data_IF_758676882279
#
_entry.id   IF_758676882279
#
_cell.length_a   1.000
_cell.length_b   1.000
_cell.length_c   1.000
_cell.angle_alpha   90.00
_cell.angle_beta   90.00
_cell.angle_gamma   90.00
#
_symmetry.space_group_name_H-M   'P 1'
#
loop_
_entity.id
_entity.type
_entity.pdbx_description
1 polymer ?
#
# COMPACT_ATOMS: atom_id res chain seq x y z
N UNK A 1 -14.82 9.61 7.92
CA UNK A 1 -14.36 8.99 7.16
C UNK A 1 -15.33 8.48 6.01
N UNK A 2 -15.99 8.85 5.12
CA UNK A 2 -17.24 8.51 4.46
C UNK A 2 -16.34 8.06 2.69
N UNK A 3 -15.82 7.21 2.48
CA UNK A 3 -15.36 7.14 1.22
C UNK A 3 -14.91 5.58 1.08
N UNK A 4 -14.78 5.14 -0.50
CA UNK A 4 -14.66 3.41 -0.40
C UNK A 4 -13.12 2.74 0.23
N UNK A 5 -13.44 2.28 0.88
CA UNK A 5 -12.35 1.31 1.56
C UNK A 5 -11.59 0.09 0.45
N UNK A 6 -10.46 0.19 0.48
CA UNK A 6 -9.71 -0.73 -0.79
C UNK A 6 -8.70 -1.96 0.25
N UNK A 7 -10.01 -2.70 0.98
CA UNK A 7 -8.90 -3.81 2.02
C UNK A 7 -7.44 -4.39 1.68
N UNK A 8 -6.74 -4.91 1.90
CA UNK A 8 -5.90 -5.65 1.63
C UNK A 8 -4.15 -5.00 1.43
N UNK A 9 -4.19 -3.95 1.86
CA UNK A 9 -2.74 -3.15 2.24
C UNK A 9 -1.42 -3.64 1.38
N UNK A 10 -0.14 -3.59 2.27
CA UNK A 10 0.63 -3.83 0.94
C UNK A 10 1.62 -4.96 1.76
N UNK A 11 1.80 -6.12 0.78
CA UNK A 11 2.86 -7.43 1.59
C UNK A 11 3.78 -7.34 0.93
N UNK A 12 4.68 -7.65 2.01
CA UNK A 12 6.15 -8.08 1.75
C UNK A 12 6.72 -9.16 2.07
N UNK A 13 7.56 -9.45 0.82
CA UNK A 13 7.88 -10.93 1.34
C UNK A 13 9.34 -10.92 1.26
N UNK A 14 9.97 -11.55 1.83
CA UNK A 14 11.59 -11.79 2.33
C UNK A 14 11.54 -12.96 1.28
N UNK A 15 12.39 -12.62 -0.16
CA UNK A 15 12.42 -14.02 -1.34
C UNK A 15 13.51 -14.69 -0.74
N UNK A 16 14.41 -14.60 0.30
CA UNK A 16 15.70 -15.48 0.82
C UNK A 16 15.03 -16.16 1.30
N UNK A 17 14.45 -15.89 2.34
CA UNK A 17 13.85 -16.81 3.44
C UNK A 17 12.42 -17.55 3.39
N UNK A 18 11.44 -16.70 2.65
CA UNK A 18 10.08 -17.05 1.75
C UNK A 18 9.28 -16.43 3.08
N UNK A 19 9.93 -15.51 4.18
CA UNK A 19 9.16 -15.03 5.08
C UNK A 19 7.74 -14.18 4.69
N UNK A 20 6.80 -14.20 4.63
CA UNK A 20 5.67 -12.91 4.08
C UNK A 20 5.13 -12.15 5.41
N UNK A 21 5.07 -10.97 5.45
CA UNK A 21 3.85 -9.68 6.04
C UNK A 21 2.98 -9.66 5.28
N UNK A 22 1.78 -10.10 5.75
CA UNK A 22 0.51 -9.95 5.05
C UNK A 22 -0.32 -8.67 6.13
N UNK A 23 -1.00 -7.29 5.66
CA UNK A 23 -1.62 -6.74 5.86
C UNK A 23 -2.84 -7.59 6.94
N UNK A 24 -3.05 -6.86 8.22
CA UNK A 24 -4.32 -7.33 8.79
C UNK A 24 -5.65 -6.64 8.41
N UNK A 25 -6.96 -7.44 8.64
CA UNK A 25 -8.04 -7.30 8.68
C UNK A 25 -8.17 -5.38 7.95
N UNK A 26 -7.73 -4.78 9.19
CA UNK A 26 -8.38 -3.51 9.04
C UNK A 26 -7.02 -2.29 8.48
N UNK A 27 -6.08 -2.80 7.87
CA UNK A 27 -5.22 -2.43 6.84
C UNK A 27 -5.69 -2.76 5.42
N UNK A 28 -6.08 -1.01 4.69
CA UNK A 28 -6.21 -1.32 3.10
C UNK A 28 -4.58 -0.38 2.67
N UNK A 29 -4.96 -0.53 1.35
CA UNK A 29 -4.36 0.37 0.29
C UNK A 29 -4.15 1.76 0.56
N UNK A 30 -5.03 2.34 0.79
CA UNK A 30 -5.58 3.73 1.03
C UNK A 30 -4.40 4.12 2.44
N UNK A 31 -4.25 3.42 2.97
CA UNK A 31 -3.29 3.29 4.28
C UNK A 31 -1.94 3.45 4.03
N UNK A 32 -1.40 2.53 2.92
CA UNK A 32 0.03 2.39 2.32
C UNK A 32 0.66 3.47 2.77
N UNK A 33 0.44 4.98 3.38
CA UNK A 33 1.11 5.73 3.49
C UNK A 33 2.13 5.71 4.93
N UNK A 34 1.34 5.13 5.67
CA UNK A 34 1.67 5.14 6.90
C UNK A 34 3.68 4.13 6.75
N UNK A 35 3.70 3.30 6.02
CA UNK A 35 5.00 2.74 5.51
C UNK A 35 6.02 4.02 5.62
N UNK A 36 5.49 5.18 4.57
CA UNK A 36 6.36 6.31 5.00
C UNK A 36 6.76 6.80 6.12
N UNK A 37 5.56 7.13 7.06
CA UNK A 37 5.85 7.49 8.63
C UNK A 37 6.90 6.60 9.27
N UNK A 38 7.33 4.96 9.00
CA UNK A 38 7.98 4.27 9.30
C UNK A 38 9.73 4.39 8.55
N UNK A 39 9.73 4.67 7.50
CA UNK A 39 10.62 5.34 6.79
C UNK A 39 10.98 6.00 6.98
N UNK A 40 10.53 7.11 7.43
CA UNK A 40 10.90 8.49 7.61
C UNK A 40 11.23 9.38 9.01
N UNK A 41 10.37 8.63 9.79
CA UNK A 41 10.06 8.49 11.07
C UNK A 41 10.92 7.92 11.92
N UNK A 42 11.11 7.88 13.38
CA UNK A 42 11.62 7.03 14.22
C UNK A 42 11.02 5.94 14.99
N UNK A 43 9.17 5.90 14.45
CA UNK A 43 8.54 5.17 15.63
C UNK A 43 8.38 3.77 14.56
N UNK A 44 7.79 3.34 14.74
CA UNK A 44 7.08 2.07 14.35
C UNK A 44 5.30 1.63 13.77
N UNK A 45 5.05 1.07 12.83
CA UNK A 45 3.52 1.18 12.27
C UNK A 45 2.93 0.06 12.36
N UNK A 46 1.34 -0.05 12.72
CA UNK A 46 0.46 -1.16 12.82
C UNK A 46 -0.04 -1.08 11.94
N UNK A 47 -0.06 -3.00 11.03
CA UNK A 47 -1.06 -2.48 9.92
C UNK A 47 -1.98 -3.22 9.73
N UNK A 48 -2.92 -3.10 11.37
CA UNK A 48 -4.40 -4.40 11.50
C UNK A 48 -4.18 -5.27 12.21
N UNK A 49 -5.35 -6.12 12.27
CA UNK A 49 -5.06 -7.17 13.29
C UNK A 49 -5.42 -8.53 12.50
N UNK A 50 -5.20 -9.46 12.85
CA UNK A 50 -5.22 -11.22 12.70
C UNK A 50 -5.32 -11.28 10.71
N UNK A 51 -3.95 -11.45 10.99
CA UNK A 51 -2.36 -10.96 11.97
C UNK A 51 -2.17 -9.54 12.72
N UNK A 52 -1.47 -9.18 13.11
CA UNK A 52 -1.27 -8.27 14.09
C UNK A 52 0.25 -7.82 13.36
N UNK A 53 0.12 -7.46 12.17
CA UNK A 53 2.00 -6.73 11.49
C UNK A 53 2.14 -5.56 12.33
N UNK A 54 3.67 -5.45 12.66
CA UNK A 54 4.43 -4.42 12.72
C UNK A 54 5.69 -4.39 12.52
N UNK A 55 5.90 -3.00 11.86
CA UNK A 55 6.98 -2.28 11.59
C UNK A 55 7.66 -1.56 12.50
N UNK A 56 9.03 -1.60 12.84
CA UNK A 56 9.87 -1.06 13.78
C UNK A 56 11.24 -1.06 12.90
N UNK A 57 11.11 0.83 13.14
CA UNK A 57 12.75 1.61 12.86
C UNK A 57 13.82 1.41 13.69
N UNK A 58 14.92 0.51 13.37
CA UNK A 58 15.73 0.12 14.51
C UNK A 58 17.04 1.34 13.67
N UNK A 59 17.37 2.49 13.98
CA UNK A 59 18.74 3.21 13.19
C UNK A 59 18.22 2.52 11.75
N UNK A 60 18.55 2.73 10.91
CA UNK A 60 18.99 2.59 9.77
C UNK A 60 18.48 0.81 8.96
N UNK A 61 17.93 0.26 9.79
CA UNK A 61 17.04 -1.06 9.60
C UNK A 61 16.02 -0.99 10.39
N UNK A 62 15.07 -1.75 9.55
CA UNK A 62 13.68 -2.07 10.02
C UNK A 62 13.49 -3.67 10.19
N UNK A 63 12.70 -3.53 11.39
CA UNK A 63 12.27 -5.29 11.91
C UNK A 63 10.73 -5.07 11.43
N UNK A 64 10.53 -5.77 10.82
CA UNK A 64 9.25 -6.62 10.73
C UNK A 64 8.18 -7.22 10.91
N UNK A 65 7.69 -7.59 11.72
CA UNK A 65 7.04 -8.44 12.48
C UNK A 65 5.81 -8.93 12.25
N UNK A 66 5.63 -10.29 11.56
CA UNK A 66 4.32 -10.88 10.90
C UNK A 66 3.10 -10.53 11.59
N UNK A 67 3.03 -10.98 12.78
CA UNK A 67 2.30 -10.78 13.43
C UNK A 67 2.74 -10.66 14.81
N UNK A 68 2.60 -9.55 15.64
CA UNK A 68 2.97 -8.97 16.98
C UNK A 68 2.48 -9.36 18.11
N UNK A 69 1.44 -10.09 17.96
CA UNK A 69 0.29 -11.37 18.71
C UNK A 69 0.82 -12.28 19.29
N UNK A 70 2.27 -12.99 18.73
CA UNK A 70 2.81 -14.08 18.71
C UNK A 70 4.02 -14.21 19.24
N UNK A 71 4.55 -14.62 20.21
CA UNK A 71 5.61 -14.33 20.85
C UNK A 71 6.97 -14.75 20.28
N UNK A 72 6.64 -15.42 19.33
CA UNK A 72 7.39 -16.50 17.92
C UNK A 72 7.71 -16.41 17.05
N UNK A 73 7.03 -15.38 16.79
CA UNK A 73 6.33 -14.17 15.13
C UNK A 73 7.82 -14.12 14.60
N UNK A 74 7.70 -15.02 13.19
CA UNK A 74 8.89 -14.69 12.23
C UNK A 74 8.85 -13.15 11.61
N UNK A 75 10.10 -12.55 11.35
CA UNK A 75 10.92 -11.50 11.53
C UNK A 75 11.60 -11.14 10.01
N UNK A 76 11.12 -10.36 9.65
CA UNK A 76 12.04 -10.00 8.09
C UNK A 76 12.49 -8.30 8.54
N UNK A 77 13.90 -8.36 8.65
CA UNK A 77 14.94 -7.73 8.61
C UNK A 77 15.26 -6.96 7.41
N UNK A 78 15.11 -5.44 6.44
CA UNK A 78 15.93 -5.05 5.83
C UNK A 78 16.48 -3.55 5.92
N UNK A 79 16.89 -3.06 5.20
CA UNK A 79 17.43 -1.54 5.27
C UNK A 79 16.62 -0.80 5.18
N UNK A 80 16.53 0.63 5.53
CA UNK A 80 15.49 1.73 5.19
C UNK A 80 15.39 1.74 3.96
N UNK A 81 16.71 2.15 3.31
CA UNK A 81 16.80 2.37 1.77
C UNK A 81 15.95 1.23 0.97
N UNK A 82 16.12 0.39 1.20
CA UNK A 82 15.53 -1.17 0.85
C UNK A 82 13.93 -1.10 0.18
N UNK A 83 13.51 -0.97 1.20
CA UNK A 83 11.92 -0.53 1.84
C UNK A 83 11.22 0.75 1.05
N UNK A 84 12.47 1.79 1.17
CA UNK A 84 12.05 2.72 0.15
C UNK A 84 11.67 2.66 -1.00
N UNK A 85 13.07 1.87 -1.73
CA UNK A 85 12.98 1.49 -3.21
C UNK A 85 11.87 0.62 -3.29
N UNK A 86 11.33 -0.29 -2.89
CA UNK A 86 10.26 -1.26 -2.80
C UNK A 86 8.94 -0.05 -3.01
N UNK A 87 8.59 0.52 -1.94
CA UNK A 87 7.56 1.68 -1.74
C UNK A 87 7.45 2.05 -3.10
N UNK A 88 8.33 2.79 -3.44
CA UNK A 88 8.21 3.66 -4.53
C UNK A 88 8.25 2.69 -6.24
N UNK A 89 8.51 1.44 -5.74
CA UNK A 89 7.75 -0.04 -6.94
C UNK A 89 6.11 0.13 -7.09
N UNK A 90 5.94 0.16 -5.52
CA UNK A 90 4.37 0.06 -5.43
C UNK A 90 3.78 1.38 -5.80
N UNK A 91 3.90 2.48 -5.59
CA UNK A 91 3.24 3.86 -5.71
C UNK A 91 3.62 3.68 -7.29
N UNK A 92 4.32 3.48 -7.86
CA UNK A 92 4.17 3.56 -9.55
C UNK A 92 2.92 2.20 -10.06
N UNK A 93 3.04 1.02 -9.31
CA UNK A 93 2.35 0.11 -9.70
C UNK A 93 1.01 0.51 -9.87
N UNK A 94 0.63 1.57 -8.59
CA UNK A 94 -0.49 1.74 -8.60
C UNK A 94 -1.22 2.71 -9.66
N UNK A 95 -0.06 3.67 -9.51
CA UNK A 95 -0.56 5.05 -10.80
C UNK A 95 -0.77 3.92 -12.06
N UNK A 96 0.34 3.05 -12.44
CA UNK A 96 0.02 2.53 -13.74
C UNK A 96 -1.08 1.77 -13.87
N UNK A 97 -1.74 0.81 -12.60
CA UNK A 97 -3.05 0.54 -12.54
C UNK A 97 -4.25 1.52 -12.59
N UNK A 98 -4.11 2.36 -11.83
CA UNK A 98 -5.42 3.43 -12.35
C UNK A 98 -4.98 3.96 -13.57
N UNK A 99 -4.28 3.85 -14.55
CA UNK A 99 -4.02 4.01 -15.73
C UNK A 99 -4.70 2.99 -16.64
N UNK A 100 -4.56 2.23 -16.32
CA UNK A 100 -4.87 0.51 -16.91
C UNK A 100 -6.77 0.86 -17.07
N UNK A 101 -7.12 0.72 -15.77
CA UNK A 101 -8.46 1.15 -15.38
C UNK A 101 -8.87 2.18 -15.52
N UNK A 102 -8.39 3.46 -16.19
CA UNK A 102 -9.04 4.60 -16.73
C UNK A 102 -9.16 4.03 -18.15
N UNK A 103 -7.88 3.49 -19.25
CA UNK A 103 -8.27 2.70 -20.52
C UNK A 103 -9.51 1.60 -20.35
N UNK A 104 -9.86 1.02 -19.76
CA UNK A 104 -10.98 0.22 -19.50
C UNK A 104 -12.28 0.44 -19.11
N UNK A 105 -12.09 1.51 -18.36
CA UNK A 105 -13.39 2.50 -18.34
C UNK A 105 -13.89 3.02 -19.34
N UNK A 106 -13.21 3.19 -20.15
CA UNK A 106 -13.33 4.50 -20.87
C UNK A 106 -13.89 3.34 -22.78
N UNK A 107 -13.58 2.15 -22.45
CA UNK A 107 -13.70 0.71 -23.23
C UNK A 107 -15.18 0.48 -23.08
N UNK A 108 -15.08 0.25 -22.15
CA UNK A 108 -16.39 -0.45 -21.42
C UNK A 108 -17.45 0.25 -20.67
N UNK A 109 -17.34 1.31 -20.09
CA UNK A 109 -18.34 2.03 -19.58
C UNK A 109 -17.72 3.80 -20.00
N UNK A 110 -17.92 3.71 -21.33
CA UNK A 110 -17.77 5.13 -21.59
C UNK A 110 -18.58 6.23 -21.10
N UNK A 111 -20.14 6.33 -21.19
CA UNK A 111 -20.85 6.92 -19.88
C UNK A 111 -20.19 7.58 -18.49
N UNK A 112 -19.56 6.55 -18.14
CA UNK A 112 -19.12 6.55 -16.50
C UNK A 112 -17.87 6.56 -16.68
N UNK A 113 -16.99 6.90 -17.57
CA UNK A 113 -15.17 6.43 -17.61
C UNK A 113 -14.45 7.07 -17.11
N UNK A 114 -14.90 9.05 -16.79
CA UNK A 114 -14.47 9.46 -15.40
C UNK A 114 -14.91 9.14 -14.08
N UNK A 115 -16.33 9.19 -14.00
CA UNK A 115 -16.72 8.82 -12.82
C UNK A 115 -16.16 7.76 -11.93
N UNK A 116 -15.64 6.71 -12.76
CA UNK A 116 -15.38 5.35 -12.17
C UNK A 116 -13.81 5.39 -12.27
N UNK A 117 -13.11 6.53 -13.08
CA UNK A 117 -11.47 6.80 -12.78
C UNK A 117 -11.03 7.79 -11.71
N UNK A 118 -11.83 8.45 -11.47
CA UNK A 118 -12.07 9.06 -9.82
C UNK A 118 -12.64 8.87 -8.99
N UNK A 119 -13.05 7.07 -9.10
CA UNK A 119 -14.01 6.61 -7.90
C UNK A 119 -12.64 5.75 -7.47
N UNK A 120 -12.03 5.55 -8.10
CA UNK A 120 -10.56 4.33 -8.49
C UNK A 120 -9.44 5.42 -7.43
N UNK A 121 -9.45 6.51 -8.27
CA UNK A 121 -8.22 7.24 -7.53
C UNK A 121 -8.43 7.88 -6.40
N UNK A 122 -9.76 7.93 -5.72
CA UNK A 122 -9.99 8.10 -4.41
C UNK A 122 -9.91 7.23 -3.75
N UNK A 123 -10.24 6.03 -3.85
CA UNK A 123 -10.40 5.03 -3.13
C UNK A 123 -8.91 4.44 -3.02
N UNK A 124 -7.91 4.50 -3.85
CA UNK A 124 -6.61 4.28 -4.36
C UNK A 124 -5.41 5.55 -3.21
N UNK A 125 -6.48 6.50 -3.03
CA UNK A 125 -5.75 8.18 -2.21
C UNK A 125 -4.93 8.25 -3.34
N UNK A 126 -4.94 8.30 -4.70
CA UNK A 126 -4.16 8.45 -5.70
C UNK A 126 -4.47 9.98 -6.34
N UNK A 127 -3.59 10.30 -6.97
CA UNK A 127 -4.03 12.01 -7.72
C UNK A 127 -5.05 11.61 -8.09
N UNK A 128 -6.08 12.39 -8.68
CA UNK A 128 -6.94 11.72 -10.28
C UNK A 128 -6.30 12.26 -11.43
N UNK A 129 -6.67 11.17 -12.49
CA UNK A 129 -5.80 11.50 -13.46
C UNK A 129 -6.44 13.22 -14.31
N UNK A 130 -5.68 13.77 -14.55
CA UNK A 130 -5.64 15.28 -15.06
C UNK A 130 -7.01 15.03 -16.97
N UNK A 131 -7.92 15.31 -16.45
CA UNK A 131 -8.94 14.86 -17.73
C UNK A 131 -8.47 16.19 -18.72
N UNK A 132 -7.48 16.01 -19.78
CA UNK A 132 -7.95 17.21 -21.10
C UNK A 132 -9.49 17.96 -21.69
N UNK A 133 -9.53 19.24 -20.93
CA UNK A 133 -10.74 19.46 -21.52
C UNK A 133 -11.11 19.51 -22.71
N UNK A 134 -11.94 18.79 -23.23
CA UNK A 134 -12.55 18.85 -24.54
C UNK A 134 -12.09 20.46 -24.77
N UNK A 135 -11.80 20.89 -26.39
CA UNK A 135 -12.03 22.24 -26.68
C UNK A 135 -13.30 22.52 -27.28
#
# INVERSE_FOLDING_TARGET
>A
MDGPLSPGGLRVTDTATGITLLPGCCNGLEQRRDWLEVVEGDGGAFFGHAPSPLAERLGDTLRLTVDAEQDDSPVIELRVAELRHLLVGAERDLADFLGLAADWAAQHLPNHATSVTVALARALDLPAPVVPSKP
#
